data_IF_442801360559
#
_entry.id   IF_442801360559
#
_cell.length_a   1.000
_cell.length_b   1.000
_cell.length_c   1.000
_cell.angle_alpha   90.00
_cell.angle_beta   90.00
_cell.angle_gamma   90.00
#
_symmetry.space_group_name_H-M   'P 1'
#
loop_
_entity.id
_entity.type
_entity.pdbx_description
1 polymer ?
#
# COMPACT_ATOMS: atom_id res chain seq x y z
N UNK A 1 18.43 13.02 12.83
CA UNK A 1 17.58 11.61 13.53
C UNK A 1 17.53 10.25 12.59
N UNK A 2 17.68 10.32 11.39
CA UNK A 2 17.73 8.87 10.63
C UNK A 2 19.21 9.06 9.95
N UNK A 3 20.03 9.76 9.76
CA UNK A 3 21.27 9.73 9.47
C UNK A 3 22.04 9.12 10.25
N UNK A 4 21.98 8.40 10.95
CA UNK A 4 22.81 7.57 11.97
C UNK A 4 22.53 6.07 10.67
N UNK A 5 21.61 5.90 10.45
CA UNK A 5 20.94 4.38 9.72
C UNK A 5 21.90 4.48 8.96
N UNK A 6 21.99 6.07 7.72
CA UNK A 6 22.44 5.86 6.54
C UNK A 6 23.99 5.92 6.59
N UNK A 7 24.77 5.84 7.82
CA UNK A 7 25.92 5.71 8.12
C UNK A 7 26.31 4.62 8.53
N UNK A 8 25.67 3.28 8.57
CA UNK A 8 26.11 2.15 8.53
C UNK A 8 25.87 1.64 7.08
N UNK A 9 25.13 2.24 6.05
CA UNK A 9 24.96 1.51 5.08
C UNK A 9 26.37 1.60 4.34
N UNK A 10 27.39 0.39 3.81
CA UNK A 10 28.72 0.14 3.69
C UNK A 10 29.33 0.96 2.20
N UNK A 11 29.79 1.92 2.44
CA UNK A 11 30.68 2.74 1.51
C UNK A 11 30.50 1.86 -0.24
N UNK A 12 30.03 0.74 -0.41
CA UNK A 12 30.07 -0.19 -1.62
C UNK A 12 28.69 -0.05 -2.40
N UNK A 13 28.23 1.33 -3.41
CA UNK A 13 27.48 1.49 -3.42
C UNK A 13 26.52 0.46 -3.99
N UNK A 14 26.99 -0.70 -4.57
CA UNK A 14 26.24 -2.06 -4.98
C UNK A 14 24.92 -2.90 -3.83
N UNK A 15 25.96 -2.46 -2.62
CA UNK A 15 25.56 -2.97 -1.31
C UNK A 15 24.11 -1.76 -0.58
N UNK A 16 24.45 -0.43 -1.04
CA UNK A 16 23.72 0.36 -0.74
C UNK A 16 22.00 0.09 -2.05
N UNK A 17 22.07 -0.05 -3.25
CA UNK A 17 21.48 -0.67 -4.30
C UNK A 17 20.78 -1.82 -3.69
N UNK A 18 21.34 -2.74 -3.37
CA UNK A 18 20.40 -3.82 -2.58
C UNK A 18 19.52 -3.64 -1.72
N UNK A 19 20.26 -2.69 -0.48
CA UNK A 19 19.53 -2.33 0.78
C UNK A 19 18.37 -1.29 0.39
N UNK A 20 18.14 -0.60 -0.61
CA UNK A 20 16.82 0.07 -1.05
C UNK A 20 16.27 -0.68 -2.01
N UNK A 21 16.17 -1.45 -3.28
CA UNK A 21 15.51 -2.76 -3.74
C UNK A 21 15.01 -3.58 -2.63
N UNK A 22 15.54 -3.97 -1.61
CA UNK A 22 14.89 -4.94 -0.46
C UNK A 22 13.99 -3.90 -0.06
N UNK A 23 14.35 -2.78 0.55
CA UNK A 23 13.05 -1.93 1.44
C UNK A 23 12.12 -2.08 0.35
N UNK A 24 12.15 -1.38 -0.92
CA UNK A 24 11.13 -1.42 -1.86
C UNK A 24 10.13 -2.47 -1.79
N UNK A 25 10.95 -3.89 -1.96
CA UNK A 25 10.17 -4.55 -2.26
C UNK A 25 9.37 -5.08 -1.07
N UNK A 26 10.43 -5.03 0.53
CA UNK A 26 9.49 -5.24 1.54
C UNK A 26 8.37 -4.36 1.83
N UNK A 27 8.38 -2.75 1.55
CA UNK A 27 7.29 -1.87 1.29
C UNK A 27 5.74 -2.46 0.30
N UNK A 28 6.17 -2.83 -0.78
CA UNK A 28 5.27 -3.58 -1.92
C UNK A 28 4.79 -4.63 -1.03
N UNK A 29 5.51 -5.54 -0.54
CA UNK A 29 4.62 -6.77 -0.37
C UNK A 29 3.79 -6.40 1.21
N UNK A 30 4.32 -5.19 1.99
CA UNK A 30 3.40 -4.65 3.04
C UNK A 30 2.24 -4.52 2.86
N UNK A 31 2.15 -3.45 1.99
CA UNK A 31 1.16 -2.29 1.23
C UNK A 31 0.08 -3.91 0.36
N UNK A 32 0.73 -4.38 -0.07
CA UNK A 32 -0.19 -5.35 -0.84
C UNK A 32 -0.84 -6.57 -0.07
N UNK A 33 -0.41 -7.34 1.00
CA UNK A 33 -0.63 -8.27 1.80
C UNK A 33 -0.92 -7.39 3.15
N UNK A 34 -0.61 -6.63 3.80
CA UNK A 34 -1.06 -5.75 4.97
C UNK A 34 -2.19 -4.68 4.96
N UNK A 35 -1.75 -3.75 4.05
CA UNK A 35 -2.71 -2.31 3.77
C UNK A 35 -3.61 -2.96 2.69
N UNK A 36 -4.00 -3.03 1.45
CA UNK A 36 -5.02 -3.74 0.98
C UNK A 36 -5.97 -4.44 1.69
N UNK A 37 -5.75 -5.80 2.17
CA UNK A 37 -6.67 -6.64 2.94
C UNK A 37 -7.35 -5.70 3.95
N UNK A 38 -6.19 -4.72 4.63
CA UNK A 38 -6.82 -4.17 5.75
C UNK A 38 -7.72 -2.92 5.52
N UNK A 39 -7.98 -2.23 3.57
CA UNK A 39 -8.65 -1.52 3.09
C UNK A 39 -9.88 -1.98 2.25
N UNK A 40 -9.78 -3.03 2.58
CA UNK A 40 -11.04 -4.11 1.77
C UNK A 40 -12.29 -3.67 2.48
N UNK A 41 -11.98 -3.71 3.58
CA UNK A 41 -13.29 -3.38 4.61
C UNK A 41 -13.79 -2.36 4.54
N UNK A 42 -12.97 -1.31 4.60
CA UNK A 42 -13.33 -0.14 4.68
C UNK A 42 -13.56 1.12 3.59
N UNK A 43 -12.89 0.15 2.10
CA UNK A 43 -13.69 0.49 1.05
C UNK A 43 -14.86 -0.09 0.66
N UNK A 44 -15.64 -0.83 1.15
CA UNK A 44 -16.88 -1.89 1.02
C UNK A 44 -17.95 -0.55 1.39
N UNK A 45 -18.18 0.57 0.17
CA UNK A 45 -19.47 0.70 -0.19
C UNK A 45 -20.25 1.48 0.60
N UNK A 46 -20.51 2.72 1.41
CA UNK A 46 -21.30 3.19 1.92
C UNK A 46 -21.95 4.00 0.38
N UNK A 47 -22.86 3.35 0.21
CA UNK A 47 -24.15 4.02 -0.61
C UNK A 47 -24.43 3.46 -1.89
N UNK A 48 -25.11 2.99 -2.43
CA UNK A 48 -25.35 3.31 -3.70
C UNK A 48 -25.24 2.22 -4.64
N UNK A 49 -24.99 0.97 -4.78
CA UNK A 49 -25.44 0.39 -5.92
C UNK A 49 -27.36 0.14 -5.81
N UNK A 50 -27.95 0.26 -6.93
CA UNK A 50 -28.85 0.78 -7.63
C UNK A 50 -30.38 -0.38 -6.22
N UNK A 51 -31.02 0.83 -5.67
CA UNK A 51 -32.27 0.57 -6.11
C UNK A 51 -32.80 0.51 -7.03
N UNK A 52 -33.12 -0.77 -7.61
CA UNK A 52 -33.88 -0.85 -9.00
C UNK A 52 -35.53 -0.96 -9.04
N UNK A 53 -36.10 0.35 -8.18
CA UNK A 53 -37.36 0.57 -8.33
C UNK A 53 -37.71 1.39 -9.32
N UNK A 54 -38.29 0.54 -10.29
CA UNK A 54 -39.11 1.34 -11.31
C UNK A 54 -39.54 2.29 -11.28
N UNK A 55 -39.75 3.86 -11.23
CA UNK A 55 -40.25 4.97 -11.16
C UNK A 55 -41.94 4.38 -11.91
N UNK A 56 -42.91 4.53 -11.49
CA UNK A 56 -44.41 3.92 -11.46
C UNK A 56 -44.46 5.47 -12.26
N UNK A 57 -44.68 4.92 -13.99
CA UNK A 57 -45.07 5.53 -14.88
C UNK A 57 -46.82 6.08 -14.49
N UNK A 58 -47.50 7.06 -14.34
CA UNK A 58 -48.39 7.89 -14.21
C UNK A 58 -48.50 8.92 -14.31
#
# INVERSE_FOLDING_TARGET
MYLWIWRRLPDDPRVRLLIVAVAVLVAGLVLWYVVFPWLEPKTQFDHGVMDGTPSPHR
#
